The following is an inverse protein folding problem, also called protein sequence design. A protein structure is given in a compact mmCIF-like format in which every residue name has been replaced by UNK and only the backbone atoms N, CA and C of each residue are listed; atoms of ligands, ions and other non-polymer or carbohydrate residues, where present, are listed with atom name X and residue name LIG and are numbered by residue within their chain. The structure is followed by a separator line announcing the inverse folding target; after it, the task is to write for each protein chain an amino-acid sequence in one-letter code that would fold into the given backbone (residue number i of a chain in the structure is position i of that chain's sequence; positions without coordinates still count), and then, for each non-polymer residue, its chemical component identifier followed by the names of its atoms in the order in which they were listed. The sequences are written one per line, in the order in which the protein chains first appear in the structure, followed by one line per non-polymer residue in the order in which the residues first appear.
data_IF_210350726563
#
_entry.id   IF_210350726563
#
_cell.length_a   1.000
_cell.length_b   1.000
_cell.length_c   1.000
_cell.angle_alpha   90.00
_cell.angle_beta   90.00
_cell.angle_gamma   90.00
#
_symmetry.space_group_name_H-M   'P 1'
#
loop_
_entity.id
_entity.type
_entity.pdbx_description
1 polymer ?
#
# COMPACT_ATOMS: atom_id res chain seq x y z
N UNK A 1 3.87 3.41 -15.51
CA UNK A 1 4.32 2.77 -14.28
C UNK A 1 3.92 1.57 -14.01
N UNK A 2 2.50 1.45 -13.89
CA UNK A 2 1.46 0.18 -13.47
C UNK A 2 2.18 -0.74 -14.39
N UNK A 3 2.26 -0.96 -15.26
CA UNK A 3 2.13 -2.06 -16.54
C UNK A 3 3.85 -1.78 -15.91
N UNK A 4 4.36 -1.27 -15.96
CA UNK A 4 5.90 -1.73 -15.13
C UNK A 4 6.24 -2.85 -14.23
N UNK A 5 5.58 -2.14 -13.60
CA UNK A 5 5.53 -2.76 -11.94
C UNK A 5 5.27 -4.68 -12.32
N UNK A 6 3.64 -4.34 -13.38
CA UNK A 6 3.08 -5.79 -13.46
C UNK A 6 3.94 -6.84 -14.25
N UNK A 7 4.62 -5.93 -15.24
CA UNK A 7 5.73 -6.94 -15.85
C UNK A 7 6.76 -7.27 -15.10
N UNK A 8 7.55 -6.62 -14.26
CA UNK A 8 8.51 -6.97 -12.96
C UNK A 8 7.67 -8.30 -12.03
N UNK A 9 6.11 -8.12 -11.90
CA UNK A 9 5.78 -9.06 -10.90
C UNK A 9 5.34 -10.32 -11.98
N UNK A 10 5.06 -10.23 -12.76
CA UNK A 10 5.02 -11.37 -14.25
C UNK A 10 6.26 -12.37 -14.29
N UNK A 11 7.11 -11.56 -14.36
CA UNK A 11 8.52 -12.28 -14.90
C UNK A 11 8.81 -13.45 -13.59
N UNK A 12 8.12 -12.82 -12.23
CA UNK A 12 8.34 -13.89 -11.06
C UNK A 12 7.13 -14.52 -10.65
N UNK A 13 5.98 -14.63 -11.80
CA UNK A 13 4.41 -15.31 -11.53
C UNK A 13 3.98 -14.72 -10.21
N UNK A 14 4.67 -13.76 -9.91
CA UNK A 14 4.04 -13.05 -8.13
C UNK A 14 2.95 -12.02 -8.55
N UNK A 15 2.42 -11.43 -7.18
CA UNK A 15 1.50 -10.75 -7.30
C UNK A 15 2.50 -9.06 -7.05
N UNK A 16 1.74 -7.96 -7.98
CA UNK A 16 2.05 -6.70 -7.35
C UNK A 16 1.71 -5.89 -6.33
N UNK A 17 1.92 -5.94 -5.47
CA UNK A 17 1.34 -5.00 -4.20
C UNK A 17 2.15 -3.51 -3.66
N UNK A 18 1.30 -2.88 -3.60
CA UNK A 18 0.86 -1.36 -3.60
C UNK A 18 0.65 -0.89 -1.95
N UNK A 19 1.72 -0.47 -1.38
CA UNK A 19 1.75 -0.06 0.18
C UNK A 19 1.83 1.39 0.01
N UNK A 20 0.31 2.09 0.74
CA UNK A 20 0.68 3.29 1.12
C UNK A 20 1.32 3.42 2.45
N UNK A 21 2.62 3.60 2.10
CA UNK A 21 3.40 4.16 3.63
C UNK A 21 4.22 5.38 3.18
N UNK A 22 4.31 6.39 3.97
CA UNK A 22 5.05 7.70 3.67
C UNK A 22 5.68 8.29 5.08
N UNK A 23 6.81 8.36 4.88
CA UNK A 23 7.92 8.48 6.04
C UNK A 23 7.60 10.19 6.70
N UNK A 24 7.01 11.36 6.18
CA UNK A 24 6.58 12.70 6.27
C UNK A 24 5.30 12.19 7.05
N UNK A 25 4.83 11.20 6.92
CA UNK A 25 3.23 11.08 8.07
C UNK A 25 3.27 10.26 9.04
N UNK A 26 4.51 9.19 8.98
CA UNK A 26 4.72 8.13 10.09
C UNK A 26 5.29 9.02 11.15
N UNK A 27 6.42 10.16 10.94
CA UNK A 27 6.61 10.93 11.81
C UNK A 27 5.81 12.04 12.36
N UNK A 28 4.90 12.65 11.93
CA UNK A 28 3.30 13.01 12.21
C UNK A 28 2.87 12.48 13.29
N UNK A 29 2.53 11.66 12.89
CA UNK A 29 1.38 11.03 13.29
C UNK A 29 1.68 10.21 14.72
N UNK A 30 0.98 10.33 15.97
CA UNK A 30 1.12 8.98 17.23
C UNK A 30 0.66 8.08 16.83
N UNK A 31 1.33 6.56 15.87
CA UNK A 31 1.16 5.48 15.55
C UNK A 31 0.93 4.54 16.80
N UNK A 32 0.13 5.13 18.20
CA UNK A 32 -0.49 4.38 19.19
C UNK A 32 -1.95 3.62 18.69
N UNK A 33 -1.75 2.46 19.35
CA UNK A 33 -3.10 1.47 19.44
C UNK A 33 -4.00 2.43 19.57
N UNK A 34 -5.45 2.68 19.52
CA UNK A 34 -6.34 2.64 19.89
C UNK A 34 -7.30 1.89 20.93
N UNK A 35 -7.88 2.27 21.84
CA UNK A 35 -8.47 0.80 21.98
C UNK A 35 -9.47 -0.17 21.67
N UNK A 36 -9.70 0.34 20.45
CA UNK A 36 -10.74 -0.68 19.48
C UNK A 36 -9.81 -1.60 18.92
N UNK A 37 -8.27 -1.70 19.42
CA UNK A 37 -7.21 -2.49 18.28
C UNK A 37 -7.15 -1.91 17.26
N UNK A 38 -7.37 -0.70 16.87
CA UNK A 38 -6.68 0.37 15.33
C UNK A 38 -6.08 1.32 15.68
N UNK A 39 -4.90 0.82 15.10
CA UNK A 39 -3.55 1.85 14.76
C UNK A 39 -3.48 2.61 13.89
N UNK A 40 -3.59 4.09 13.97
CA UNK A 40 -3.49 5.13 13.12
C UNK A 40 -2.61 4.56 12.07
N UNK A 41 -1.23 4.28 12.25
CA UNK A 41 -0.50 4.05 11.38
C UNK A 41 0.68 3.22 11.71
N UNK A 42 1.10 2.28 11.05
CA UNK A 42 2.02 1.20 11.11
C UNK A 42 3.34 1.67 10.62
N UNK A 43 4.03 0.77 11.28
CA UNK A 43 5.67 0.78 10.60
C UNK A 43 6.11 -0.10 9.46
N UNK A 44 7.31 0.43 8.97
CA UNK A 44 7.94 0.03 7.83
C UNK A 44 8.25 -1.90 8.07
N UNK A 45 9.07 -1.89 9.52
CA UNK A 45 8.97 -2.96 10.33
C UNK A 45 7.86 -4.09 10.01
N UNK A 46 6.74 -3.50 11.18
CA UNK A 46 5.04 -3.57 11.35
C UNK A 46 4.92 -4.30 9.70
N UNK A 47 4.87 -3.59 8.77
CA UNK A 47 4.40 -4.01 7.42
C UNK A 47 5.24 -5.30 6.94
N UNK A 48 6.31 -5.32 6.89
CA UNK A 48 7.42 -5.70 6.35
C UNK A 48 6.90 -7.41 7.34
N UNK A 49 6.62 -7.16 8.87
CA UNK A 49 6.39 -8.69 9.45
C UNK A 49 4.80 -8.95 9.04
N UNK A 50 3.99 -8.17 8.81
CA UNK A 50 2.75 -8.08 8.57
C UNK A 50 2.45 -8.80 6.55
N UNK A 51 3.23 -8.55 5.73
CA UNK A 51 3.61 -9.05 4.73
C UNK A 51 4.12 -10.50 4.09
N UNK A 52 5.03 -10.74 5.47
CA UNK A 52 5.36 -12.14 5.83
C UNK A 52 4.42 -12.76 6.30
N UNK A 53 3.88 -12.59 7.33
CA UNK A 53 2.33 -13.63 8.00
C UNK A 53 1.74 -13.75 7.32
N UNK A 54 1.30 -12.87 6.21
CA UNK A 54 0.09 -12.86 4.75
C UNK A 54 0.91 -13.79 4.08
N UNK A 55 1.84 -14.31 3.93
CA UNK A 55 2.31 -15.38 3.15
C UNK A 55 2.85 -14.40 1.99
N UNK A 56 3.28 -13.75 1.89
CA UNK A 56 4.52 -12.83 0.84
C UNK A 56 5.68 -13.04 0.89
N UNK A 57 6.69 -13.23 0.04
CA UNK A 57 7.92 -13.56 -0.02
C UNK A 57 9.32 -12.58 -1.26
N UNK A 58 9.89 -12.65 -0.85
CA UNK A 58 10.89 -12.09 -1.50
C UNK A 58 10.76 -12.15 -3.10
N UNK A 59 9.93 -12.10 -4.06
CA UNK A 59 9.45 -12.66 -5.54
C UNK A 59 8.67 -11.77 -5.85
N UNK A 60 7.70 -10.81 -4.75
CA UNK A 60 6.61 -9.95 -4.94
C UNK A 60 7.02 -8.47 -5.36
N UNK A 61 6.92 -8.40 -6.15
CA UNK A 61 7.11 -7.04 -6.83
C UNK A 61 6.10 -5.96 -5.58
N UNK A 62 6.81 -4.58 -4.90
CA UNK A 62 6.33 -3.87 -3.86
C UNK A 62 6.13 -2.70 -4.55
N UNK A 63 5.15 -2.06 -4.42
CA UNK A 63 5.36 -0.10 -4.73
C UNK A 63 5.32 0.69 -3.48
N UNK A 64 6.02 1.35 -3.10
CA UNK A 64 5.79 1.79 -1.81
C UNK A 64 4.84 3.58 -2.00
N UNK A 65 4.17 4.02 -1.65
CA UNK A 65 3.89 5.77 -1.56
C UNK A 65 4.52 6.60 -1.80
N UNK A 66 5.86 6.22 -1.39
CA UNK A 66 7.55 7.35 -0.99
C UNK A 66 7.75 7.73 -2.03
N UNK A 67 8.05 9.21 -1.71
CA UNK A 67 8.47 9.49 -3.22
C UNK A 67 9.93 9.01 -3.63
N UNK A 68 10.97 9.32 -2.79
CA UNK A 68 12.33 9.21 -2.17
C UNK A 68 12.28 8.04 -1.54
N UNK A 69 13.74 7.20 -1.69
CA UNK A 69 13.56 6.35 -0.45
C UNK A 69 14.55 6.71 0.94
N UNK A 70 14.15 6.07 1.60
CA UNK A 70 14.10 6.66 3.02
C UNK A 70 15.03 5.41 3.82
N UNK A 71 15.90 5.39 4.87
CA UNK A 71 16.68 4.59 5.29
C UNK A 71 16.01 3.64 6.29
N UNK A 72 14.54 4.32 6.72
CA UNK A 72 13.97 3.55 7.45
C UNK A 72 12.94 2.75 7.01
N UNK A 73 12.72 2.89 5.51
CA UNK A 73 12.46 1.59 4.85
C UNK A 73 13.18 0.84 4.23
N UNK A 74 14.26 0.53 4.63
CA UNK A 74 15.25 -0.67 4.32
C UNK A 74 14.86 -1.99 5.04
N UNK A 75 14.26 -2.18 6.10
CA UNK A 75 13.37 -3.57 6.59
C UNK A 75 12.95 -3.75 5.97
N UNK A 76 12.46 -3.11 4.85
CA UNK A 76 11.28 -3.65 3.93
C UNK A 76 12.28 -3.99 2.62
N UNK A 77 13.07 -3.36 2.18
CA UNK A 77 13.81 -3.97 0.81
C UNK A 77 14.82 -4.72 1.61
N UNK A 78 15.05 -5.39 2.60
CA UNK A 78 16.01 -6.14 3.08
C UNK A 78 15.41 -7.93 2.79
N UNK A 79 14.20 -7.59 2.99
CA UNK A 79 12.85 -9.06 3.01
C UNK A 79 12.52 -8.97 1.53
N UNK A 80 12.10 -8.02 0.88
CA UNK A 80 11.41 -7.71 -0.32
C UNK A 80 11.95 -6.89 -1.13
N UNK A 81 13.42 -7.84 -2.40
CA UNK A 81 14.53 -6.10 -2.80
C UNK A 81 12.89 -5.54 -3.88
N UNK A 82 12.30 -6.67 -4.31
CA UNK A 82 11.75 -5.64 -5.23
C UNK A 82 10.82 -4.87 -5.08
N UNK A 83 11.42 -3.77 -4.18
CA UNK A 83 10.24 -2.91 -3.28
C UNK A 83 10.70 -1.50 -4.10
N UNK A 84 10.18 -0.60 -4.66
CA UNK A 84 10.32 0.58 -5.36
C UNK A 84 9.03 1.59 -5.11
N UNK A 85 9.73 2.49 -5.43
CA UNK A 85 9.17 4.28 -5.18
C UNK A 85 8.70 4.72 -6.60
N UNK A 86 8.32 5.92 -6.16
CA UNK A 86 8.27 6.61 -7.63
C UNK A 86 9.81 7.05 -7.94
N UNK A 87 10.89 7.48 -7.06
CA UNK A 87 11.59 7.85 -7.81
C UNK A 87 12.61 6.52 -8.56
N UNK A 88 12.56 5.52 -8.27
CA UNK A 88 12.75 4.65 -8.83
C UNK A 88 12.29 4.15 -10.21
N UNK A 89 10.97 4.43 -10.05
CA UNK A 89 10.14 4.30 -11.39
C UNK A 89 9.99 5.61 -12.81
N UNK A 90 10.64 6.59 -11.80
CA UNK A 90 10.47 7.57 -12.92
C UNK A 90 11.63 8.00 -14.01
N UNK A 91 11.40 7.93 -15.06
CA UNK A 91 13.15 8.25 -15.93
C UNK A 91 13.51 9.38 -15.43
N UNK A 92 14.75 9.19 -15.56
CA UNK A 92 15.90 10.57 -14.60
C UNK A 92 15.56 11.88 -15.17
N UNK A 93 15.31 11.73 -17.06
CA UNK A 93 14.77 13.25 -17.29
C UNK A 93 13.41 13.80 -17.12
N UNK A 94 12.78 12.36 -16.71
CA UNK A 94 11.62 13.17 -16.33
C UNK A 94 11.59 13.56 -14.65
N UNK A 95 12.66 13.32 -13.67
CA UNK A 95 12.20 13.63 -12.56
C UNK A 95 12.17 15.12 -12.32
N UNK A 96 13.02 15.89 -12.46
CA UNK A 96 12.86 17.00 -12.80
C UNK A 96 11.31 17.50 -12.52
N UNK A 97 10.53 17.38 -13.86
CA UNK A 97 9.24 17.49 -13.80
C UNK A 97 8.36 17.19 -12.86
N UNK A 98 8.21 15.80 -12.18
CA UNK A 98 7.58 15.05 -11.81
C UNK A 98 7.21 15.16 -10.04
N UNK A 99 8.84 15.31 -10.04
CA UNK A 99 9.31 15.04 -8.68
C UNK A 99 9.46 16.63 -7.78
N UNK A 100 9.90 17.40 -8.63
CA UNK A 100 10.80 18.56 -8.31
C UNK A 100 9.13 20.04 -8.35
N UNK A 101 9.13 19.45 -9.71
CA UNK A 101 7.89 20.73 -10.16
C UNK A 101 6.38 20.41 -10.45
N UNK A 102 6.26 19.18 -10.51
CA UNK A 102 4.65 18.31 -10.83
C UNK A 102 4.12 18.76 -9.33
N UNK A 103 4.26 18.82 -8.11
CA UNK A 103 3.74 19.52 -6.91
C UNK A 103 3.23 18.08 -6.69
N UNK A 104 2.48 18.65 -5.02
CA UNK A 104 2.37 17.25 -4.16
C UNK A 104 1.33 16.59 -4.92
N UNK A 105 0.61 17.13 -5.79
CA UNK A 105 -1.04 16.66 -6.12
C UNK A 105 -0.96 15.57 -7.01
N UNK A 106 0.08 15.73 -8.27
CA UNK A 106 0.40 15.07 -8.87
C UNK A 106 1.10 13.67 -8.66
N UNK A 107 2.15 13.51 -7.57
CA UNK A 107 2.21 12.49 -6.72
C UNK A 107 1.33 11.41 -6.22
N UNK A 108 0.35 12.36 -5.33
CA UNK A 108 -0.67 11.48 -5.04
C UNK A 108 -1.53 10.92 -5.67
N UNK A 109 -1.63 11.31 -7.17
CA UNK A 109 -2.56 11.30 -8.09
C UNK A 109 -1.80 9.94 -8.80
N UNK A 110 -0.66 10.17 -8.83
CA UNK A 110 0.17 8.70 -9.39
C UNK A 110 -0.01 7.62 -8.04
N UNK A 111 -0.14 7.59 -7.42
CA UNK A 111 0.18 6.86 -5.92
C UNK A 111 -1.46 6.46 -6.13
N UNK A 112 -2.37 7.01 -5.90
CA UNK A 112 -3.63 6.86 -6.33
C UNK A 112 -4.23 6.05 -7.44
N UNK A 113 -3.48 5.91 -8.14
CA UNK A 113 -3.46 5.56 -9.70
C UNK A 113 -3.13 4.03 -9.24
N UNK A 114 -1.49 4.20 -8.90
CA UNK A 114 -1.23 2.96 -9.04
C UNK A 114 -1.47 1.58 -7.63
N UNK A 115 -2.17 2.35 -6.66
CA UNK A 115 -2.95 1.70 -5.54
C UNK A 115 -4.07 1.04 -5.84
N UNK A 116 -4.97 1.92 -6.58
CA UNK A 116 -6.49 1.69 -7.41
C UNK A 116 -6.08 0.02 -8.21
N UNK A 117 -4.98 0.04 -8.86
CA UNK A 117 -4.99 -1.00 -9.92
C UNK A 117 -3.79 -2.02 -9.83
N UNK A 118 -3.35 -1.98 -8.62
CA UNK A 118 -2.56 -3.47 -8.02
C UNK A 118 -3.26 -4.44 -7.77
N UNK A 119 -2.58 -5.90 -7.78
CA UNK A 119 -3.28 -6.67 -7.56
C UNK A 119 -3.90 -6.96 -5.87
N UNK A 120 -2.83 -6.29 -4.66
CA UNK A 120 -2.65 -6.56 -3.81
C UNK A 120 -2.84 -5.03 -3.16
N UNK A 121 -3.54 -4.59 -2.01
CA UNK A 121 -3.30 -3.12 -1.71
C UNK A 121 -3.61 -3.31 -0.01
N UNK A 122 -1.89 -2.62 0.27
CA UNK A 122 -2.19 -2.21 2.05
C UNK A 122 -1.97 -1.06 2.65
N UNK A 123 -2.99 -0.45 3.18
CA UNK A 123 -2.84 0.70 3.58
C UNK A 123 -1.98 1.05 5.29
N UNK A 124 -0.77 1.41 5.09
CA UNK A 124 -0.12 1.00 6.14
C UNK A 124 -0.42 2.54 7.09
N UNK A 125 -1.57 3.93 6.42
CA UNK A 125 -1.83 4.64 7.14
C UNK A 125 -2.99 5.15 6.74
N UNK A 126 -3.99 5.21 8.13
CA UNK A 126 -5.32 5.62 8.18
C UNK A 126 -5.40 6.54 7.90
N UNK A 127 -6.83 7.28 6.30
CA UNK A 127 -7.13 8.26 6.80
C UNK A 127 -7.82 8.67 4.88
N UNK A 128 -7.92 9.65 4.60
CA UNK A 128 -8.66 9.95 3.09
C UNK A 128 -7.86 9.15 1.96
N UNK A 129 -6.64 9.07 1.70
CA UNK A 129 -6.23 8.26 0.86
C UNK A 129 -6.81 6.62 1.02
N UNK A 130 -6.24 6.19 1.81
CA UNK A 130 -7.26 4.99 2.30
C UNK A 130 -8.62 4.44 1.69
N UNK A 131 -9.09 5.27 2.01
CA UNK A 131 -10.61 5.40 1.92
C UNK A 131 -10.94 5.57 0.43
N UNK A 132 -10.56 6.92 -0.21
CA UNK A 132 -10.83 6.76 -1.26
C UNK A 132 -9.68 5.71 -2.52
N UNK A 133 -8.84 5.01 -2.52
CA UNK A 133 -8.17 3.55 -2.94
C UNK A 133 -9.32 2.73 -2.89
N UNK A 134 -9.96 2.95 -1.76
CA UNK A 134 -10.78 1.92 -1.05
C UNK A 134 -12.09 1.82 -2.21
N UNK A 135 -12.72 3.03 -2.33
CA UNK A 135 -13.50 3.34 -2.34
C UNK A 135 -13.23 2.92 -4.32
N UNK A 136 -12.28 3.55 -5.48
CA UNK A 136 -11.77 2.88 -6.38
C UNK A 136 -11.75 1.61 -6.85
N UNK A 137 -10.96 0.82 -5.66
CA UNK A 137 -10.89 -0.56 -5.83
C UNK A 137 -12.12 -1.47 -5.86
N UNK A 138 -13.19 -0.96 -5.20
CA UNK A 138 -14.44 -1.95 -4.68
C UNK A 138 -15.24 -1.58 -5.88
N UNK A 139 -15.44 -0.47 -7.06
CA UNK A 139 -15.81 -0.27 -7.75
C UNK A 139 -15.46 -0.77 -8.89
N UNK A 140 -13.96 -1.66 -8.93
CA UNK A 140 -13.61 -2.28 -9.91
C UNK A 140 -13.35 -3.66 -9.96
N UNK A 141 -13.69 -3.97 -8.70
CA UNK A 141 -13.98 -5.61 -8.00
C UNK A 141 -12.70 -5.89 -7.73
N UNK A 142 -11.89 -5.10 -7.56
CA UNK A 142 -10.47 -5.06 -6.85
C UNK A 142 -10.29 -4.99 -5.53
N UNK A 143 -10.82 -6.21 -4.48
CA UNK A 143 -11.55 -6.17 -3.14
C UNK A 143 -10.43 -6.65 -2.59
N UNK A 144 -9.15 -7.03 -2.93
CA UNK A 144 -8.03 -7.83 -2.32
C UNK A 144 -7.19 -6.08 -1.48
N UNK A 145 -8.22 -6.45 -0.33
CA UNK A 145 -7.17 -4.99 0.40
C UNK A 145 -7.02 -5.58 1.77
N UNK A 146 -5.63 -5.34 2.16
CA UNK A 146 -5.15 -6.34 3.08
C UNK A 146 -4.94 -5.23 4.06
N UNK A 147 -5.36 -4.71 5.47
CA UNK A 147 -5.26 -3.96 6.55
C UNK A 147 -4.28 -5.02 7.60
N UNK A 148 -3.09 -4.04 7.78
CA UNK A 148 -2.87 -4.52 9.54
C UNK A 148 -3.12 -4.54 10.05
N UNK A 149 -3.79 -6.03 10.95
CA UNK A 149 -4.26 -5.80 12.48
C UNK A 149 -3.35 -6.81 13.60
N UNK A 150 -3.54 -5.97 14.80
CA UNK A 150 -2.56 -7.29 16.01
C UNK A 150 -3.59 -7.94 16.17
N UNK A 151 -4.85 -9.06 16.02
CA UNK A 151 -5.33 -9.38 16.25
C UNK A 151 -4.82 -10.86 16.05
N UNK A 152 -4.28 -11.92 17.55
CA UNK A 152 -3.80 -13.09 17.43
C UNK A 152 -4.80 -13.99 16.74
N UNK A 153 -4.67 -14.56 15.27
CA UNK A 153 -5.43 -15.22 15.36
C UNK A 153 -4.61 -16.63 15.35
N UNK A 154 -5.27 -17.33 15.66
CA UNK A 154 -4.16 -18.60 15.83
C UNK A 154 -4.02 -19.15 14.30
N UNK A 155 -4.86 -19.29 13.45
CA UNK A 155 -4.00 -19.20 12.20
C UNK A 155 -4.10 -18.13 11.21
N UNK A 156 -3.15 -17.46 10.91
CA UNK A 156 -3.46 -16.14 10.10
C UNK A 156 -3.63 -16.24 8.37
N UNK A 157 -4.73 -16.55 8.20
CA UNK A 157 -5.00 -16.93 6.75
C UNK A 157 -5.19 -15.18 5.96
N UNK A 158 -5.11 -14.58 4.85
CA UNK A 158 -5.07 -13.54 4.10
C UNK A 158 -6.90 -12.82 4.46
N UNK A 159 -7.46 -13.64 4.11
CA UNK A 159 -8.93 -13.52 4.41
C UNK A 159 -9.19 -12.70 5.64
N UNK A 160 -8.33 -13.14 6.87
CA UNK A 160 -8.65 -12.17 8.50
C UNK A 160 -8.20 -10.80 7.93
N UNK A 161 -7.41 -10.38 7.56
CA UNK A 161 -6.76 -8.91 7.60
C UNK A 161 -7.53 -8.36 6.01
N UNK A 162 -8.59 -9.09 5.21
CA UNK A 162 -9.57 -7.98 4.27
C UNK A 162 -9.91 -7.15 5.06
N UNK A 163 -10.06 -5.54 4.53
CA UNK A 163 -10.43 -4.14 4.77
C UNK A 163 -11.71 -4.80 5.36
N UNK A 164 -12.22 -4.30 6.20
CA UNK A 164 -13.90 -3.72 6.83
C UNK A 164 -14.55 -3.46 5.61
N UNK A 165 -14.18 -2.40 4.71
CA UNK A 165 -14.99 -1.52 3.62
C UNK A 165 -15.36 -2.83 2.79
N UNK A 166 -14.31 -3.55 2.20
CA UNK A 166 -14.98 -5.31 1.90
C UNK A 166 -15.44 -6.15 2.98
N UNK A 167 -15.45 -6.54 3.59
CA UNK A 167 -15.57 -7.75 4.64
C UNK A 167 -17.21 -7.54 5.13
N UNK A 168 -16.98 -5.76 5.75
CA UNK A 168 -18.32 -5.59 6.17
C UNK A 168 -19.50 -4.56 5.12
N UNK A 169 -18.79 -4.37 3.66
CA UNK A 169 -19.39 -3.52 3.33
C UNK A 169 -19.88 -1.78 3.86
N UNK A 170 -18.99 -1.46 4.72
CA UNK A 170 -19.38 -0.35 5.17
C UNK A 170 -18.46 0.73 4.67
N UNK A 171 -18.52 0.67 3.14
CA UNK A 171 -17.79 2.00 2.37
C UNK A 171 -18.17 2.80 1.13
N UNK A 172 -18.80 3.93 1.95
CA UNK A 172 -20.22 4.69 1.22
C UNK A 172 -20.10 4.41 -0.19
N UNK A 173 -19.32 3.94 -1.46
CA UNK A 173 -19.52 3.48 -2.60
C UNK A 173 -20.47 2.70 -2.50
N UNK A 174 -20.93 1.80 -1.66
CA UNK A 174 -21.72 0.34 -2.08
C UNK A 174 -23.23 1.04 -2.52
N UNK A 175 -23.46 2.59 -1.96
CA UNK A 175 -24.80 3.11 -1.67
C UNK A 175 -24.87 3.84 -3.02
N UNK A 176 -23.76 3.86 -3.77
CA UNK A 176 -23.67 4.53 -5.22
C UNK A 176 -24.37 3.01 -6.26
N UNK A 177 -24.73 1.61 -5.40
CA UNK A 177 -24.90 0.76 -6.67
C UNK A 177 -26.39 0.28 -6.48
N UNK A 178 -27.28 0.66 -5.52
CA UNK A 178 -28.40 1.12 -4.77
C UNK A 178 -29.41 2.15 -5.43
#
# INVERSE_FOLDING_TARGET
MVERLRTLSRNTGSQFIAVDIRVDVLEKKSCKEKSNGRKPCYTAVEIRDFLRKVGFNADNTIYLTETWWHESLNPLKDVFPKTYTKDDLIPAEKKGHFLQSGGAELQRALDFQICSKSDVFVPAISGLFYGNVAGKRITSGRTQILVPSQVPSSSPTASNFISPYVSKKNHVVYSCFC
#
